data_IF_964278568195
#
_entry.id   IF_964278568195
#
_cell.length_a   1.000
_cell.length_b   1.000
_cell.length_c   1.000
_cell.angle_alpha   90.00
_cell.angle_beta   90.00
_cell.angle_gamma   90.00
#
_symmetry.space_group_name_H-M   'P 1'
#
loop_
_entity.id
_entity.type
_entity.pdbx_description
1 polymer ?
#
# COMPACT_ATOMS: atom_id res chain seq x y z
N UNK A 1 -10.11 -0.38 -1.16
CA UNK A 1 -9.82 0.10 -2.81
C UNK A 1 -10.64 1.89 -2.57
N UNK A 2 -10.00 2.15 -3.37
CA UNK A 2 -9.73 3.44 -3.85
C UNK A 2 -10.41 4.11 -5.61
N UNK A 3 -11.78 4.94 -5.14
CA UNK A 3 -12.27 4.85 -6.33
C UNK A 3 -12.53 6.76 -6.96
N UNK A 4 -11.94 6.67 -8.09
CA UNK A 4 -11.84 7.79 -8.10
C UNK A 4 -12.85 8.47 -8.96
N UNK A 5 -14.01 9.74 -8.80
CA UNK A 5 -14.58 10.29 -9.58
C UNK A 5 -14.15 11.37 -10.01
N UNK A 6 -13.83 11.76 -11.31
CA UNK A 6 -13.41 12.57 -11.44
C UNK A 6 -12.12 13.38 -10.97
N UNK A 7 -12.18 14.70 -10.58
CA UNK A 7 -10.58 15.42 -10.32
C UNK A 7 -10.77 15.41 -8.53
N UNK A 8 -11.82 15.22 -7.97
CA UNK A 8 -11.94 16.07 -6.80
C UNK A 8 -12.52 15.33 -5.70
N UNK A 9 -13.26 13.84 -6.33
CA UNK A 9 -13.31 12.79 -5.53
C UNK A 9 -12.61 12.01 -4.94
N UNK A 10 -12.44 11.05 -3.88
CA UNK A 10 -11.73 9.86 -3.89
C UNK A 10 -12.81 9.37 -2.71
N UNK A 11 -13.49 8.02 -3.44
CA UNK A 11 -14.08 7.33 -2.35
C UNK A 11 -12.94 5.98 -1.65
N UNK A 12 -12.67 5.96 -0.62
CA UNK A 12 -12.12 5.08 0.36
C UNK A 12 -13.02 3.92 0.47
N UNK A 13 -12.82 2.30 -0.11
CA UNK A 13 -14.00 1.22 0.47
C UNK A 13 -12.71 0.66 1.69
N UNK A 14 -13.31 0.57 2.80
CA UNK A 14 -11.94 -0.91 3.49
C UNK A 14 -13.20 -2.08 2.98
N UNK A 15 -12.54 -3.24 2.42
CA UNK A 15 -13.22 -4.51 2.71
C UNK A 15 -12.75 -5.31 3.59
N UNK A 16 -12.90 -5.03 4.96
CA UNK A 16 -12.70 -5.89 5.85
C UNK A 16 -14.12 -4.79 7.30
N UNK A 17 -14.75 -3.78 6.77
CA UNK A 17 -14.37 -2.89 7.28
C UNK A 17 -16.40 -2.86 6.62
N UNK A 18 -17.75 -2.50 7.13
CA UNK A 18 -18.53 -2.09 6.58
C UNK A 18 -18.99 -0.14 6.28
N UNK A 19 -17.62 0.27 6.53
CA UNK A 19 -17.41 1.75 6.01
C UNK A 19 -16.32 1.84 5.17
N UNK A 20 -16.54 3.28 4.47
CA UNK A 20 -15.51 3.97 3.70
C UNK A 20 -15.38 5.37 3.86
N UNK A 21 -14.21 6.01 3.29
CA UNK A 21 -14.69 7.43 3.36
C UNK A 21 -15.05 8.06 2.13
N UNK A 22 -15.74 8.99 2.02
CA UNK A 22 -15.36 9.96 1.28
C UNK A 22 -14.44 11.27 1.22
N UNK A 23 -13.14 11.04 0.17
CA UNK A 23 -12.47 12.29 0.51
C UNK A 23 -12.33 13.02 -0.61
N UNK A 24 -11.38 13.83 -0.46
CA UNK A 24 -10.54 14.50 -1.79
C UNK A 24 -9.08 13.25 -2.71
N UNK A 25 -8.83 14.02 -3.82
CA UNK A 25 -7.54 13.62 -3.79
C UNK A 25 -6.49 14.15 -2.98
N UNK A 26 -6.16 15.14 -2.28
CA UNK A 26 -5.87 15.75 -1.19
C UNK A 26 -6.01 15.05 0.55
N UNK A 27 -7.21 14.80 0.80
CA UNK A 27 -7.39 13.97 1.68
C UNK A 27 -8.19 12.91 1.49
N UNK A 28 -8.00 11.98 1.14
CA UNK A 28 -8.42 10.27 0.87
C UNK A 28 -9.21 9.77 2.05
N UNK A 29 -9.18 10.24 2.95
CA UNK A 29 -9.57 9.27 4.12
C UNK A 29 -10.85 10.75 5.04
N UNK A 30 -11.22 11.85 4.30
CA UNK A 30 -12.40 12.28 4.68
C UNK A 30 -12.42 12.64 6.48
N UNK A 31 -13.01 13.98 6.85
CA UNK A 31 -13.19 13.93 8.15
C UNK A 31 -14.12 13.19 8.61
N UNK A 32 -15.33 12.53 7.68
CA UNK A 32 -16.76 11.57 8.17
C UNK A 32 -16.82 10.64 7.72
N UNK A 33 -16.74 9.33 8.82
CA UNK A 33 -16.78 8.17 8.08
C UNK A 33 -18.61 7.92 7.27
N UNK A 34 -18.33 7.45 6.22
CA UNK A 34 -19.56 7.32 5.69
C UNK A 34 -19.90 5.43 6.03
N UNK A 35 -21.13 5.18 6.68
CA UNK A 35 -20.98 3.34 6.68
C UNK A 35 -21.97 3.13 5.61
N UNK A 36 -21.47 1.89 5.23
CA UNK A 36 -22.12 1.67 3.82
C UNK A 36 -23.73 0.60 4.12
N UNK A 37 -24.28 0.37 3.68
CA UNK A 37 -25.17 -0.72 3.58
C UNK A 37 -24.68 -2.08 3.99
N UNK A 38 -25.04 -2.70 4.90
CA UNK A 38 -24.92 -4.09 5.11
C UNK A 38 -24.57 -4.73 4.12
N UNK A 39 -23.89 -5.43 3.97
CA UNK A 39 -23.05 -6.66 2.94
C UNK A 39 -22.86 -5.78 1.55
N UNK A 40 -22.72 -4.37 1.68
CA UNK A 40 -21.42 -3.79 0.36
C UNK A 40 -20.67 -3.83 0.41
N UNK A 41 -19.91 -3.79 1.66
CA UNK A 41 -18.21 -4.14 1.67
C UNK A 41 -17.66 -5.89 0.97
N UNK A 42 -18.78 -7.03 0.78
CA UNK A 42 -18.84 -8.03 0.53
C UNK A 42 -19.23 -8.42 -0.88
N UNK A 43 -19.77 -7.40 -1.44
CA UNK A 43 -19.94 -7.06 -2.89
C UNK A 43 -18.74 -6.00 -3.69
N UNK A 44 -18.31 -5.67 -3.00
CA UNK A 44 -17.51 -4.84 -3.37
C UNK A 44 -16.30 -5.87 -3.87
N UNK A 45 -15.54 -6.54 -2.34
CA UNK A 45 -14.95 -7.29 -2.57
C UNK A 45 -15.17 -8.76 -4.08
N UNK A 46 -16.12 -8.89 -4.31
CA UNK A 46 -16.65 -9.90 -5.32
C UNK A 46 -16.06 -9.18 -6.55
N UNK A 47 -16.39 -8.01 -6.63
CA UNK A 47 -15.89 -7.11 -7.51
C UNK A 47 -14.56 -7.42 -7.79
N UNK A 48 -13.26 -7.43 -6.81
CA UNK A 48 -11.38 -7.04 -6.67
C UNK A 48 -11.49 -8.35 -7.33
N UNK A 49 -12.79 -9.87 -6.68
CA UNK A 49 -12.03 -10.84 -7.11
C UNK A 49 -12.36 -11.63 -8.70
N UNK A 50 -13.36 -10.51 -9.33
CA UNK A 50 -13.50 -10.86 -10.71
C UNK A 50 -12.18 -10.24 -11.41
N UNK A 51 -11.56 -9.28 -11.21
CA UNK A 51 -10.29 -9.12 -11.64
C UNK A 51 -8.75 -9.65 -11.68
N UNK A 52 -8.83 -10.73 -11.23
CA UNK A 52 -7.58 -11.43 -10.18
C UNK A 52 -6.47 -10.96 -10.02
N UNK A 53 -6.72 -9.47 -9.97
CA UNK A 53 -5.91 -8.46 -9.05
C UNK A 53 -6.01 -8.94 -7.48
N UNK A 54 -5.31 -9.82 -7.45
CA UNK A 54 -4.54 -10.61 -5.73
C UNK A 54 -3.40 -9.04 -5.14
N UNK A 55 -3.89 -8.66 -4.59
CA UNK A 55 -2.77 -7.58 -3.88
C UNK A 55 -2.32 -8.32 -2.72
N UNK A 56 -0.95 -8.55 -2.60
CA UNK A 56 -0.33 -8.82 -1.57
C UNK A 56 -0.13 -8.26 -0.59
N UNK A 57 0.55 -7.61 0.45
CA UNK A 57 0.68 -6.85 1.77
C UNK A 57 2.30 -7.87 2.83
N UNK A 58 2.90 -6.80 3.03
CA UNK A 58 4.43 -7.57 3.66
C UNK A 58 4.59 -6.42 4.93
N UNK A 59 5.22 -6.63 5.62
CA UNK A 59 6.37 -5.97 6.29
C UNK A 59 7.65 -6.14 5.95
N UNK A 60 8.35 -4.89 6.46
CA UNK A 60 9.45 -4.68 6.60
C UNK A 60 10.29 -3.82 7.20
N UNK A 61 11.79 -4.22 7.24
CA UNK A 61 12.66 -2.69 7.73
C UNK A 61 13.47 -2.36 6.31
N UNK A 62 13.55 -1.07 6.41
CA UNK A 62 13.92 -0.20 5.15
C UNK A 62 15.56 -0.51 5.40
N UNK A 63 16.36 -1.16 4.55
CA UNK A 63 17.52 -0.80 4.59
C UNK A 63 18.22 -0.05 3.92
N UNK A 64 17.66 0.54 2.90
CA UNK A 64 18.56 1.67 2.12
C UNK A 64 17.21 2.68 1.26
N UNK A 65 17.37 3.48 1.08
CA UNK A 65 16.26 4.83 0.60
C UNK A 65 16.93 5.27 -0.63
N UNK A 66 16.42 5.24 -1.75
CA UNK A 66 16.83 5.59 -3.11
C UNK A 66 15.40 6.83 -3.44
N UNK A 67 15.87 7.52 -4.65
CA UNK A 67 14.43 8.69 -4.96
C UNK A 67 13.52 7.70 -5.14
N UNK A 68 13.50 6.48 -6.08
CA UNK A 68 12.39 6.64 -6.64
C UNK A 68 12.21 4.63 -6.34
N UNK A 69 13.04 4.21 -4.91
CA UNK A 69 12.47 3.27 -4.52
C UNK A 69 13.43 2.99 -3.34
N UNK A 70 12.79 2.13 -2.29
CA UNK A 70 13.41 1.47 -1.18
C UNK A 70 13.95 0.08 -1.07
N UNK A 71 15.17 -0.14 -0.47
CA UNK A 71 15.61 -1.37 -0.15
C UNK A 71 15.07 -1.98 1.25
N UNK A 72 14.16 -3.15 1.41
CA UNK A 72 13.90 -3.52 2.52
C UNK A 72 14.14 -5.15 2.86
N UNK A 73 14.87 -5.14 4.32
CA UNK A 73 15.03 -6.63 4.52
C UNK A 73 13.11 -7.09 5.10
N UNK A 74 12.56 -7.98 4.38
CA UNK A 74 11.26 -8.62 4.93
C UNK A 74 11.58 -8.65 6.13
N UNK A 75 10.17 -9.01 6.96
CA UNK A 75 10.11 -9.94 7.90
C UNK A 75 10.40 -11.23 8.12
N UNK A 76 10.65 -12.02 9.10
CA UNK A 76 10.85 -13.44 8.89
C UNK A 76 10.06 -14.39 9.19
N UNK A 77 8.38 -13.82 9.12
CA UNK A 77 7.38 -14.48 9.24
C UNK A 77 6.82 -13.92 7.87
N UNK A 78 7.38 -13.51 6.74
CA UNK A 78 6.89 -13.19 5.45
C UNK A 78 6.98 -14.02 4.55
N UNK A 79 6.03 -14.08 3.72
CA UNK A 79 6.35 -15.22 2.47
C UNK A 79 7.06 -14.95 1.43
N UNK A 80 7.55 -13.49 1.28
CA UNK A 80 8.85 -12.86 0.56
C UNK A 80 9.86 -12.84 1.09
N UNK A 81 10.67 -13.23 2.37
CA UNK A 81 11.65 -13.64 2.93
C UNK A 81 12.15 -15.30 2.26
N UNK A 82 11.14 -16.11 1.70
CA UNK A 82 11.55 -17.01 0.47
C UNK A 82 12.11 -16.73 -0.58
N UNK A 83 11.28 -15.35 -1.29
CA UNK A 83 12.49 -14.55 -2.59
C UNK A 83 13.53 -14.24 -2.12
N UNK A 84 13.75 -13.45 -1.22
CA UNK A 84 15.17 -12.60 -1.16
C UNK A 84 15.40 -12.04 0.99
N UNK A 85 16.17 -11.81 1.03
CA UNK A 85 16.61 -11.09 2.58
C UNK A 85 16.63 -9.76 1.83
N UNK A 86 16.72 -9.62 1.08
CA UNK A 86 16.50 -7.82 0.85
C UNK A 86 16.09 -7.77 -1.05
N UNK A 87 14.80 -6.90 -0.74
CA UNK A 87 13.99 -6.56 -1.62
C UNK A 87 14.16 -5.07 -2.39
N UNK A 88 14.22 -4.81 -3.48
CA UNK A 88 13.84 -3.77 -3.95
C UNK A 88 12.82 -3.20 -4.57
N UNK A 89 11.87 -2.02 -3.49
CA UNK A 89 10.10 -1.77 -4.47
C UNK A 89 10.68 -0.70 -4.49
N UNK A 90 10.19 -0.88 -6.17
CA UNK A 90 9.83 0.66 -6.87
C UNK A 90 8.91 1.61 -6.70
N UNK A 91 8.89 2.99 -6.35
CA UNK A 91 8.03 3.46 -5.82
C UNK A 91 7.60 4.30 -7.46
N UNK A 92 6.63 4.65 -8.08
CA UNK A 92 6.08 5.42 -9.48
C UNK A 92 4.98 6.56 -8.82
N UNK A 93 4.81 7.06 -9.44
CA UNK A 93 3.80 8.25 -9.70
C UNK A 93 2.78 7.67 -9.23
N UNK A 94 2.32 6.46 -9.01
CA UNK A 94 0.92 5.83 -8.72
C UNK A 94 1.32 5.23 -7.21
N UNK A 95 2.32 4.75 -7.25
CA UNK A 95 2.88 4.58 -5.18
C UNK A 95 2.08 5.51 -4.40
N UNK A 96 1.66 5.04 -3.53
CA UNK A 96 0.81 6.03 -2.54
C UNK A 96 1.93 5.57 -1.26
N UNK A 97 2.34 6.64 -0.80
CA UNK A 97 3.09 6.42 0.26
C UNK A 97 3.06 7.64 1.53
N UNK A 98 2.74 7.12 2.61
CA UNK A 98 2.22 7.83 4.04
C UNK A 98 2.65 7.14 5.28
N UNK A 99 2.85 8.37 6.02
CA UNK A 99 2.99 8.01 7.40
C UNK A 99 1.32 6.91 8.44
N UNK A 100 1.85 5.97 9.14
CA UNK A 100 0.53 5.34 9.65
C UNK A 100 0.40 6.20 10.91
N UNK A 101 0.49 6.94 11.16
CA UNK A 101 -0.21 7.79 12.45
C UNK A 101 -0.80 8.64 12.01
N UNK A 102 -0.01 9.82 11.28
CA UNK A 102 -0.10 11.01 10.89
C UNK A 102 -1.52 11.16 9.74
N UNK A 103 -0.96 9.82 8.65
CA UNK A 103 -2.05 9.49 7.64
C UNK A 103 -1.45 10.55 6.44
N UNK A 104 -0.04 11.45 6.70
CA UNK A 104 0.23 12.14 6.27
C UNK A 104 0.86 11.28 4.65
N UNK A 105 1.17 12.42 3.72
CA UNK A 105 1.37 11.43 2.30
C UNK A 105 2.87 11.85 2.71
N UNK A 106 3.64 11.07 2.67
CA UNK A 106 5.17 11.50 2.52
C UNK A 106 5.92 10.78 1.20
N UNK A 107 7.11 11.50 1.04
CA UNK A 107 8.28 10.63 -0.41
C UNK A 107 8.98 9.13 0.29
N UNK A 108 9.75 8.96 0.06
CA UNK A 108 10.85 7.75 0.34
C UNK A 108 11.59 8.37 1.08
N UNK A 109 11.87 9.60 0.88
CA UNK A 109 12.99 10.40 1.12
C UNK A 109 12.78 10.91 2.59
N UNK A 110 11.51 10.52 2.98
CA UNK A 110 11.38 11.17 4.65
C UNK A 110 10.63 9.79 5.42
N UNK A 111 11.46 8.36 4.59
CA UNK A 111 11.42 7.06 6.00
C UNK A 111 12.66 7.15 6.15
N UNK A 112 12.96 7.15 7.29
CA UNK A 112 14.64 6.82 7.84
C UNK A 112 14.94 5.47 7.61
N UNK A 113 16.03 4.82 7.57
CA UNK A 113 16.22 3.50 7.24
C UNK A 113 16.52 3.25 8.67
N UNK A 114 15.89 2.01 9.01
CA UNK A 114 15.53 1.44 10.23
C UNK A 114 13.81 1.74 10.32
N UNK A 115 13.44 2.04 9.79
CA UNK A 115 11.75 2.24 9.67
C UNK A 115 11.46 0.93 9.55
N UNK A 116 10.30 0.24 10.23
CA UNK A 116 9.47 -0.67 9.42
C UNK A 116 8.54 -0.17 8.45
N UNK A 117 8.08 -0.50 7.80
CA UNK A 117 7.25 -0.20 6.48
C UNK A 117 6.36 -1.24 6.25
N UNK A 118 5.17 -1.27 5.99
CA UNK A 118 4.38 -2.12 5.11
C UNK A 118 4.08 -1.72 4.00
N UNK A 119 4.29 -2.97 2.50
CA UNK A 119 4.35 -3.17 1.56
C UNK A 119 3.37 -3.55 0.75
N UNK A 120 2.06 -3.19 -0.01
CA UNK A 120 1.55 -3.66 -1.10
C UNK A 120 1.56 -3.27 -1.98
N UNK A 121 1.20 -4.55 -2.89
CA UNK A 121 1.86 -4.81 -4.29
C UNK A 121 0.83 -5.61 -5.19
N UNK A 122 1.58 -6.45 -6.30
CA UNK A 122 0.11 -7.16 -7.10
C UNK A 122 0.38 -8.39 -6.97
N UNK A 123 1.48 -8.89 -6.19
CA UNK A 123 2.03 -10.26 -5.42
C UNK A 123 3.24 -10.34 -6.70
N UNK A 124 3.65 -9.27 -8.07
CA UNK A 124 4.46 -10.15 -8.67
C UNK A 124 6.05 -9.58 -7.89
N UNK A 125 7.14 -10.75 -8.00
CA UNK A 125 8.32 -10.46 -6.99
C UNK A 125 9.21 -10.89 -8.74
N UNK A 126 10.40 -9.82 -8.92
CA UNK A 126 11.36 -10.17 -9.74
C UNK A 126 12.13 -11.42 -9.31
N UNK A 127 12.30 -12.56 -9.12
CA UNK A 127 13.43 -13.47 -8.24
C UNK A 127 14.77 -13.06 -9.06
N UNK A 128 15.18 -12.15 -8.59
CA UNK A 128 16.57 -11.89 -9.02
C UNK A 128 17.42 -11.63 -7.27
N UNK A 129 18.87 -11.16 -7.21
CA UNK A 129 19.29 -10.77 -6.09
C UNK A 129 19.72 -9.60 -6.28
N UNK A 130 19.78 -7.90 -5.66
CA UNK A 130 18.10 -8.26 -4.27
C UNK A 130 16.86 -8.70 -5.72
N UNK A 131 15.77 -9.17 -4.91
CA UNK A 131 14.83 -8.88 -5.92
C UNK A 131 14.10 -7.56 -5.73
N UNK A 132 13.10 -7.69 -6.72
CA UNK A 132 12.37 -6.58 -7.31
C UNK A 132 10.68 -7.14 -6.96
N UNK A 133 10.27 -5.46 -6.55
CA UNK A 133 9.11 -5.31 -6.62
C UNK A 133 9.11 -4.23 -7.48
N UNK A 134 8.63 -4.17 -8.89
CA UNK A 134 8.61 -3.37 -9.98
C UNK A 134 7.70 -2.14 -9.67
N UNK A 135 6.68 -2.12 -8.67
CA UNK A 135 5.92 -1.18 -8.94
C UNK A 135 4.91 -1.73 -7.07
N UNK A 136 5.26 -0.70 -6.34
CA UNK A 136 4.32 -0.90 -4.92
C UNK A 136 2.99 -0.49 -5.42
N UNK A 137 2.00 -0.52 -4.92
CA UNK A 137 0.28 -0.25 -4.77
C UNK A 137 0.25 1.12 -3.71
N UNK A 138 1.00 0.83 -2.58
CA UNK A 138 1.14 1.02 -0.95
C UNK A 138 2.22 0.79 -0.60
N UNK A 139 2.89 2.04 0.23
CA UNK A 139 3.85 1.66 1.11
C UNK A 139 3.60 2.99 2.47
N UNK A 140 3.47 1.53 3.39
CA UNK A 140 3.24 2.92 4.68
C UNK A 140 4.05 2.59 5.51
N UNK A 141 4.44 4.05 6.30
CA UNK A 141 5.75 3.88 7.20
C UNK A 141 5.18 3.84 8.45
N UNK A 142 6.00 3.23 9.04
CA UNK A 142 5.62 3.02 10.99
C UNK A 142 6.94 4.06 12.20
N UNK A 143 6.78 5.41 12.01
CA UNK A 143 7.84 6.24 12.21
C UNK A 143 6.67 6.70 13.84
#
# INVERSE_FOLDING_TARGET
MWVKFGNDLVIGLYSDMDYGYIGTEIDPIGEDAMYLPEGLSKCVQNIIDVCGCTYRSFSGEVAAVHENSITITPATDSTEIKSADSIVVSVTEYTKVFDNKTLEEITTKDIPVGTTIEITYDGNIEESYPAGIPGATMVRAFR
#
